data_IF_901164566058
#
_entry.id   IF_901164566058
#
_cell.length_a   1.000
_cell.length_b   1.000
_cell.length_c   1.000
_cell.angle_alpha   90.00
_cell.angle_beta   90.00
_cell.angle_gamma   90.00
#
_symmetry.space_group_name_H-M   'P 1'
#
loop_
_entity.id
_entity.type
_entity.pdbx_description
1 polymer ?
#
# COMPACT_ATOMS: atom_id res chain seq x y z
N UNK A 1 -50.03 44.51 -7.18
CA UNK A 1 -50.27 45.26 -5.86
C UNK A 1 -48.96 45.41 -4.93
N UNK A 2 -48.10 45.95 -5.18
CA UNK A 2 -48.28 47.33 -4.85
C UNK A 2 -48.14 48.01 -3.55
N UNK A 3 -47.65 48.17 -2.43
CA UNK A 3 -46.45 48.84 -2.45
C UNK A 3 -46.02 49.77 -0.67
N UNK A 4 -44.77 49.63 -0.27
CA UNK A 4 -44.23 50.94 0.10
C UNK A 4 -44.09 50.59 1.84
N UNK A 5 -42.62 50.98 1.76
CA UNK A 5 -41.76 51.09 2.90
C UNK A 5 -41.68 52.60 3.56
N UNK A 6 -40.69 52.73 4.01
CA UNK A 6 -40.00 53.15 5.65
C UNK A 6 -39.48 54.37 6.29
N UNK A 7 -38.78 54.96 7.11
CA UNK A 7 -37.47 54.28 7.66
C UNK A 7 -37.55 54.47 9.25
N UNK A 8 -36.38 53.75 9.66
CA UNK A 8 -35.70 54.59 11.01
C UNK A 8 -34.39 53.95 11.12
N UNK A 9 -33.45 54.75 10.92
CA UNK A 9 -31.77 53.84 10.68
C UNK A 9 -31.06 54.84 11.98
N UNK A 10 -29.50 54.62 12.92
CA UNK A 10 -28.82 55.14 13.26
C UNK A 10 -28.41 54.16 15.05
N UNK A 11 -27.20 53.99 14.75
CA UNK A 11 -25.40 54.15 14.24
C UNK A 11 -24.70 53.42 14.68
N UNK A 12 -23.04 53.00 14.27
CA UNK A 12 -22.55 52.38 14.35
C UNK A 12 -21.40 53.44 15.37
N UNK A 13 -20.43 52.77 15.71
CA UNK A 13 -18.76 53.46 15.97
C UNK A 13 -17.84 52.76 15.49
N UNK A 14 -16.88 52.97 14.76
CA UNK A 14 -15.87 52.52 13.98
C UNK A 14 -14.61 53.52 14.96
N UNK A 15 -13.43 52.10 14.61
CA UNK A 15 -11.83 53.06 14.39
C UNK A 15 -11.65 53.00 15.79
N UNK A 16 -9.91 52.46 15.05
CA UNK A 16 -8.83 52.22 16.10
C UNK A 16 -8.11 51.39 15.47
N UNK A 17 -7.10 51.89 14.48
CA UNK A 17 -6.46 51.45 13.78
C UNK A 17 -4.70 51.20 14.92
N UNK A 18 -4.05 49.82 14.49
CA UNK A 18 -2.54 49.75 14.55
C UNK A 18 -2.38 48.83 13.73
N UNK A 19 -1.29 49.20 12.98
CA UNK A 19 -0.15 48.45 12.02
C UNK A 19 0.81 47.64 12.65
N UNK A 20 1.07 46.36 12.07
CA UNK A 20 2.54 46.21 12.38
C UNK A 20 3.36 45.44 13.12
N UNK A 21 3.78 44.41 13.60
CA UNK A 21 5.11 43.92 13.48
C UNK A 21 5.28 42.57 12.89
N UNK A 22 5.85 41.85 12.35
CA UNK A 22 6.44 40.52 12.14
C UNK A 22 7.14 39.94 13.48
N UNK A 23 7.22 39.15 13.99
CA UNK A 23 8.16 38.21 15.13
C UNK A 23 9.31 37.90 13.93
N UNK A 24 10.78 38.35 14.14
CA UNK A 24 12.10 38.17 13.45
C UNK A 24 12.16 37.17 14.77
N UNK A 25 13.14 35.99 14.57
CA UNK A 25 13.52 34.44 15.93
C UNK A 25 14.61 35.35 15.77
N UNK A 26 14.79 35.09 17.14
CA UNK A 26 15.94 35.07 18.45
C UNK A 26 16.97 34.19 18.62
N UNK A 27 18.14 34.26 18.32
CA UNK A 27 18.98 33.18 18.24
C UNK A 27 19.35 33.30 20.09
N UNK A 28 19.38 32.42 20.92
CA UNK A 28 19.81 32.41 21.92
C UNK A 28 20.20 30.90 22.23
N UNK A 29 21.91 30.96 22.39
CA UNK A 29 22.54 29.99 22.78
C UNK A 29 22.10 29.26 24.69
N UNK A 30 21.92 28.17 24.18
CA UNK A 30 21.36 27.26 25.45
C UNK A 30 22.74 26.35 25.66
N UNK A 31 23.21 26.04 26.22
CA UNK A 31 24.76 25.10 26.76
C UNK A 31 23.75 23.80 27.49
N UNK A 32 24.06 22.95 26.84
CA UNK A 32 23.60 21.56 27.13
C UNK A 32 24.15 20.42 28.27
N UNK A 33 24.09 20.23 29.80
CA UNK A 33 24.63 19.31 30.17
C UNK A 33 24.16 17.99 30.05
N UNK A 34 24.76 16.93 29.48
CA UNK A 34 24.37 15.85 29.76
C UNK A 34 24.37 15.22 30.95
N UNK A 35 23.30 14.66 31.26
CA UNK A 35 23.08 13.91 32.46
C UNK A 35 22.87 12.21 32.38
N UNK A 36 23.29 11.40 32.04
CA UNK A 36 23.08 9.73 31.88
C UNK A 36 23.06 9.35 33.38
N UNK A 37 21.62 8.81 34.09
CA UNK A 37 21.61 8.05 35.48
C UNK A 37 21.93 6.82 34.80
N UNK A 38 22.49 6.34 35.26
CA UNK A 38 23.10 4.91 35.80
C UNK A 38 22.35 4.14 36.35
N UNK A 39 21.59 2.71 36.13
CA UNK A 39 21.25 1.63 36.89
C UNK A 39 21.64 0.91 37.77
N UNK A 40 22.44 1.04 38.89
CA UNK A 40 23.23 0.24 38.98
C UNK A 40 22.16 -1.23 39.62
N UNK A 41 22.38 -2.58 38.87
CA UNK A 41 21.68 -3.57 39.48
C UNK A 41 22.56 -5.18 39.75
N UNK A 42 22.99 -5.22 41.22
CA UNK A 42 24.14 -6.12 41.57
C UNK A 42 23.23 -7.58 41.66
N UNK A 43 23.98 -8.32 40.74
CA UNK A 43 23.67 -9.41 41.07
C UNK A 43 24.08 -10.31 42.39
N UNK A 44 22.91 -10.71 43.01
CA UNK A 44 23.05 -12.16 44.22
C UNK A 44 23.08 -13.10 43.61
N UNK A 45 24.20 -13.62 43.51
CA UNK A 45 24.43 -15.68 43.32
C UNK A 45 24.37 -16.30 44.23
N UNK A 46 22.92 -17.03 44.47
CA UNK A 46 22.88 -17.93 44.96
C UNK A 46 23.61 -19.04 44.72
N UNK A 47 24.06 -19.65 45.77
CA UNK A 47 25.81 -20.75 45.29
C UNK A 47 24.28 -22.43 46.08
N UNK A 48 24.35 -23.06 45.53
CA UNK A 48 23.93 -24.81 45.94
C UNK A 48 24.82 -25.42 45.66
N UNK A 49 25.53 -26.03 46.71
CA UNK A 49 26.34 -27.38 46.59
C UNK A 49 25.66 -28.75 47.44
N UNK A 50 25.98 -29.61 46.83
CA UNK A 50 25.76 -30.62 47.34
C UNK A 50 26.91 -32.14 46.49
N UNK A 51 27.62 -32.44 47.36
CA UNK A 51 28.25 -33.33 48.09
C UNK A 51 27.59 -34.60 47.24
N UNK A 52 29.40 -35.62 47.04
CA UNK A 52 29.56 -36.35 46.71
C UNK A 52 29.25 -37.50 47.70
N UNK A 53 28.65 -39.10 47.41
CA UNK A 53 29.18 -40.38 47.88
C UNK A 53 28.84 -41.53 47.37
N UNK A 54 29.53 -42.12 47.48
CA UNK A 54 29.44 -44.00 47.28
C UNK A 54 28.91 -44.90 46.45
N UNK A 55 29.31 -45.33 45.56
CA UNK A 55 29.48 -46.89 45.20
C UNK A 55 28.89 -47.87 46.03
N UNK A 56 28.17 -49.53 45.65
CA UNK A 56 29.05 -50.09 44.85
C UNK A 56 27.94 -50.89 43.84
N UNK A 57 28.75 -51.56 42.43
CA UNK A 57 27.81 -52.46 41.73
C UNK A 57 27.73 -53.49 42.77
N UNK A 58 27.80 -55.29 41.86
CA UNK A 58 27.73 -55.46 40.65
C UNK A 58 26.66 -56.38 39.74
N UNK A 59 26.98 -57.01 38.52
CA UNK A 59 26.40 -58.08 38.18
C UNK A 59 25.55 -57.89 37.18
N UNK A 60 25.33 -58.88 35.53
CA UNK A 60 26.20 -59.53 34.51
C UNK A 60 25.53 -59.74 33.88
N UNK A 61 25.84 -59.96 32.25
CA UNK A 61 26.34 -60.85 31.20
C UNK A 61 24.47 -60.95 29.77
N UNK A 62 24.17 -60.27 29.10
CA UNK A 62 24.19 -60.91 27.51
C UNK A 62 24.24 -59.70 26.55
N UNK A 63 24.46 -59.66 25.39
CA UNK A 63 25.78 -60.39 24.31
C UNK A 63 25.56 -59.72 22.96
N UNK A 64 26.68 -60.47 22.55
CA UNK A 64 26.75 -60.00 21.28
C UNK A 64 27.75 -58.87 20.49
N UNK A 65 28.87 -59.82 19.98
CA UNK A 65 30.09 -58.75 19.35
C UNK A 65 29.36 -58.93 17.52
N UNK A 66 30.21 -58.61 16.41
CA UNK A 66 30.97 -57.25 16.08
C UNK A 66 30.38 -56.50 14.77
N UNK A 67 30.79 -55.75 14.31
CA UNK A 67 31.48 -55.14 13.13
C UNK A 67 30.88 -53.70 12.65
N UNK A 68 31.82 -52.47 12.67
CA UNK A 68 32.21 -52.21 11.94
C UNK A 68 33.05 -50.98 12.38
N UNK A 69 33.76 -50.35 11.41
CA UNK A 69 35.18 -49.16 11.66
C UNK A 69 34.71 -47.93 11.82
N UNK A 70 35.32 -46.67 12.25
CA UNK A 70 36.08 -45.59 12.46
C UNK A 70 35.22 -44.46 11.32
N UNK A 71 35.06 -43.45 11.90
CA UNK A 71 35.72 -42.14 12.27
C UNK A 71 35.62 -41.25 13.22
N UNK A 72 36.19 -40.29 13.70
CA UNK A 72 36.01 -39.02 14.73
C UNK A 72 35.70 -37.65 14.05
N UNK A 73 34.68 -37.09 14.89
CA UNK A 73 34.70 -35.47 14.89
C UNK A 73 33.81 -35.02 16.43
N UNK A 74 34.66 -34.04 16.78
CA UNK A 74 34.45 -33.36 18.22
C UNK A 74 33.20 -32.60 17.83
N UNK A 75 32.67 -32.07 19.21
CA UNK A 75 31.57 -31.40 19.20
C UNK A 75 32.17 -29.99 19.69
N UNK A 76 31.88 -29.15 18.54
CA UNK A 76 32.30 -27.60 18.72
C UNK A 76 31.14 -26.64 18.92
N UNK A 77 30.85 -26.03 20.55
CA UNK A 77 30.33 -25.21 20.76
C UNK A 77 29.70 -23.97 19.91
N UNK A 78 28.34 -23.94 19.79
CA UNK A 78 27.76 -22.58 19.21
C UNK A 78 26.62 -22.08 19.94
N UNK A 79 27.20 -21.17 20.84
CA UNK A 79 26.60 -20.25 21.72
C UNK A 79 25.50 -19.34 20.51
N UNK A 80 24.37 -19.60 21.11
CA UNK A 80 22.88 -18.89 20.48
C UNK A 80 23.66 -17.04 21.58
N UNK A 81 23.50 -16.09 20.19
CA UNK A 81 23.78 -14.69 20.25
C UNK A 81 21.83 -14.75 20.17
N UNK A 82 21.65 -14.17 21.56
CA UNK A 82 20.45 -13.49 21.79
C UNK A 82 20.32 -12.39 21.81
N UNK A 83 19.92 -11.45 20.69
CA UNK A 83 19.97 -10.26 20.28
C UNK A 83 18.87 -9.42 21.16
N UNK A 84 19.06 -8.58 21.93
CA UNK A 84 17.68 -7.81 22.72
C UNK A 84 18.07 -6.88 22.22
N UNK A 85 17.39 -6.31 21.09
CA UNK A 85 16.55 -5.45 20.51
C UNK A 85 15.71 -4.36 21.24
N UNK A 86 16.73 -3.42 21.86
CA UNK A 86 16.53 -2.11 22.61
C UNK A 86 16.55 -1.24 21.74
N UNK A 87 15.03 -0.61 22.13
CA UNK A 87 14.95 0.56 21.41
C UNK A 87 15.20 2.39 21.42
N UNK A 88 15.84 2.52 20.18
CA UNK A 88 16.06 4.08 19.82
C UNK A 88 15.38 4.48 18.73
N UNK A 89 14.67 5.55 18.99
CA UNK A 89 14.00 6.37 17.87
C UNK A 89 15.02 7.61 17.79
N UNK A 90 15.40 7.80 16.19
CA UNK A 90 16.09 8.99 15.98
C UNK A 90 15.43 9.93 15.52
N UNK A 91 15.09 11.30 16.14
CA UNK A 91 14.46 12.01 16.02
C UNK A 91 15.95 13.23 14.89
N UNK A 92 15.54 12.93 13.41
CA UNK A 92 16.47 13.91 13.09
C UNK A 92 16.08 14.94 12.09
N UNK A 93 16.22 16.33 12.70
CA UNK A 93 15.85 17.30 11.08
C UNK A 93 17.07 17.90 10.59
N UNK A 94 17.09 18.50 9.84
CA UNK A 94 17.71 18.77 8.88
C UNK A 94 16.96 19.21 7.48
N UNK A 95 17.36 20.83 7.51
CA UNK A 95 17.52 21.76 6.07
C UNK A 95 18.23 21.40 4.98
N UNK A 96 17.53 20.96 3.88
CA UNK A 96 18.49 20.76 2.60
C UNK A 96 17.78 20.62 1.44
N UNK A 97 17.48 21.69 0.39
CA UNK A 97 17.27 21.56 -0.84
C UNK A 97 15.58 20.73 -1.35
N UNK A 98 14.63 21.99 -1.94
CA UNK A 98 13.62 21.02 -2.88
C UNK A 98 14.45 20.22 -3.66
N UNK A 99 13.91 19.08 -3.25
CA UNK A 99 13.46 17.49 -4.00
C UNK A 99 12.22 17.34 -4.17
N UNK A 100 12.23 17.56 -5.58
CA UNK A 100 10.92 16.57 -6.27
C UNK A 100 10.19 15.68 -5.45
N UNK A 101 8.52 16.02 -5.77
CA UNK A 101 7.41 15.44 -5.16
C UNK A 101 7.22 13.65 -5.40
N UNK A 102 7.95 12.71 -4.88
CA UNK A 102 8.10 11.86 -4.85
C UNK A 102 6.73 11.41 -4.47
N UNK A 103 6.03 10.51 -5.00
CA UNK A 103 4.93 9.35 -4.92
C UNK A 103 4.56 8.44 -4.85
N UNK A 104 4.05 7.30 -3.52
CA UNK A 104 4.68 6.13 -3.07
C UNK A 104 3.87 5.44 -3.66
N UNK A 105 3.75 4.37 -4.32
CA UNK A 105 3.56 3.29 -5.10
C UNK A 105 2.87 2.02 -4.49
N UNK A 106 1.52 1.30 -4.31
CA UNK A 106 1.49 -0.09 -3.79
C UNK A 106 1.09 -0.13 -5.24
N UNK A 107 1.30 -1.87 -5.95
CA UNK A 107 0.76 -1.98 -7.03
C UNK A 107 0.61 -3.17 -7.56
N UNK A 108 -0.67 -3.57 -8.16
CA UNK A 108 -1.02 -4.20 -9.02
C UNK A 108 -0.12 -5.04 -10.54
N UNK A 109 0.05 -6.85 -10.82
CA UNK A 109 0.70 -6.48 -12.13
C UNK A 109 -0.70 -6.86 -12.81
N UNK A 110 -0.44 -6.04 -14.33
CA UNK A 110 -0.94 -6.32 -15.40
C UNK A 110 -1.01 -5.68 -16.02
N UNK A 111 -0.14 -6.19 -17.47
CA UNK A 111 0.82 -5.95 -18.26
C UNK A 111 -0.08 -4.90 -19.38
N UNK A 112 0.88 -3.79 -19.64
CA UNK A 112 0.54 -3.04 -20.98
C UNK A 112 2.31 -2.45 -21.29
N UNK A 113 2.51 -2.48 -22.42
CA UNK A 113 3.78 -2.00 -23.95
C UNK A 113 5.61 -1.57 -23.41
N UNK A 114 5.97 -1.59 -24.38
CA UNK A 114 7.24 -1.46 -24.28
C UNK A 114 7.79 -0.53 -24.74
N UNK A 115 8.95 0.56 -24.03
CA UNK A 115 9.31 1.42 -23.79
C UNK A 115 8.98 2.60 -22.75
N UNK A 116 9.14 2.44 -21.71
CA UNK A 116 9.56 2.98 -20.63
C UNK A 116 9.29 2.66 -19.17
N UNK A 117 10.65 2.16 -19.10
CA UNK A 117 10.69 1.81 -17.76
C UNK A 117 9.62 0.68 -17.32
N UNK A 118 10.54 -0.42 -16.93
CA UNK A 118 10.30 -1.51 -15.76
C UNK A 118 9.00 -1.65 -14.65
N UNK A 119 7.75 -1.16 -14.87
CA UNK A 119 6.63 -1.30 -13.65
C UNK A 119 5.64 -1.44 -14.52
N UNK A 120 5.37 -2.44 -14.50
CA UNK A 120 3.88 -3.08 -15.37
C UNK A 120 3.00 -3.52 -14.60
N UNK A 121 1.94 -2.70 -14.53
CA UNK A 121 0.80 -2.21 -13.57
C UNK A 121 0.43 -0.88 -12.89
N UNK A 122 1.19 -0.40 -12.66
CA UNK A 122 1.42 0.73 -12.21
C UNK A 122 0.33 2.07 -12.84
N UNK A 123 0.28 1.84 -14.51
CA UNK A 123 -0.35 2.07 -15.11
C UNK A 123 -1.91 2.46 -15.25
N UNK A 124 -2.41 1.65 -14.26
CA UNK A 124 -3.86 1.30 -14.52
C UNK A 124 -4.21 1.36 -12.59
N UNK A 125 -2.97 1.54 -12.08
CA UNK A 125 -3.26 1.78 -10.26
C UNK A 125 -2.96 3.35 -9.87
N UNK A 126 -4.22 3.70 -9.17
CA UNK A 126 -4.86 4.78 -8.08
C UNK A 126 -3.92 4.67 -7.55
N UNK A 127 -2.10 5.03 -7.62
CA UNK A 127 -1.03 4.93 -5.96
C UNK A 127 -1.15 6.42 -5.58
N UNK A 128 -1.11 5.72 -4.40
CA UNK A 128 -1.23 6.68 -2.89
C UNK A 128 0.37 7.51 -2.98
N UNK A 129 0.26 8.94 -2.59
CA UNK A 129 1.63 9.40 -1.89
C UNK A 129 2.54 9.16 -1.22
N UNK A 130 1.83 8.56 -0.11
CA UNK A 130 2.86 7.93 1.02
C UNK A 130 2.40 6.47 1.42
N UNK A 131 2.87 5.82 2.17
CA UNK A 131 3.04 4.86 2.68
C UNK A 131 2.21 4.81 4.27
N UNK A 132 1.65 5.79 4.34
CA UNK A 132 0.53 6.48 5.74
C UNK A 132 -0.52 5.80 5.94
N UNK A 133 -0.93 4.95 6.42
CA UNK A 133 -2.19 4.44 6.29
C UNK A 133 -3.43 4.96 6.63
N UNK A 134 -4.64 4.61 6.11
CA UNK A 134 -6.06 4.99 6.14
C UNK A 134 -6.12 4.61 7.76
N UNK A 135 -7.08 5.60 8.69
CA UNK A 135 -7.30 4.85 9.90
C UNK A 135 -9.19 4.96 10.50
N UNK A 136 -9.56 6.22 9.15
CA UNK A 136 -10.72 6.75 9.56
C UNK A 136 -11.73 5.75 8.55
N UNK A 137 -12.22 5.12 9.06
CA UNK A 137 -13.26 4.13 8.09
C UNK A 137 -14.73 4.40 7.42
N UNK A 138 -14.38 5.86 8.42
CA UNK A 138 -15.62 7.19 7.78
C UNK A 138 -15.55 7.39 6.84
N UNK A 139 -14.60 7.80 6.47
CA UNK A 139 -13.26 8.99 5.28
C UNK A 139 -13.75 8.53 3.96
N UNK A 140 -13.86 8.94 2.94
CA UNK A 140 -13.84 8.53 1.28
C UNK A 140 -12.39 7.97 1.48
N UNK A 141 -11.59 7.94 1.69
CA UNK A 141 -10.42 7.45 1.24
C UNK A 141 -10.44 5.80 2.00
N UNK A 142 -10.85 5.33 2.54
CA UNK A 142 -10.93 4.10 2.85
C UNK A 142 -11.96 3.38 1.54
N UNK A 143 -12.10 3.81 0.75
CA UNK A 143 -12.60 3.23 -0.34
C UNK A 143 -11.21 3.20 -1.81
N UNK A 144 -10.20 3.80 -1.89
CA UNK A 144 -9.16 3.85 -2.86
C UNK A 144 -7.50 5.23 -2.37
N UNK A 145 -8.02 5.27 -0.94
CA UNK A 145 -6.62 5.45 -0.05
C UNK A 145 -6.34 7.36 -0.46
N UNK A 146 -5.86 7.82 0.66
CA UNK A 146 -5.74 9.14 0.40
C UNK A 146 -4.91 10.03 -0.60
N UNK A 147 -5.55 10.89 -1.06
CA UNK A 147 -4.76 11.73 -2.46
C UNK A 147 -4.43 11.04 -3.09
N UNK A 148 -4.95 9.60 -3.47
CA UNK A 148 -5.14 8.99 -5.20
C UNK A 148 -6.13 9.45 -5.89
N UNK A 149 -6.10 9.68 -7.45
CA UNK A 149 -6.27 9.84 -8.12
C UNK A 149 -6.65 8.89 -9.71
N UNK A 150 -7.83 9.25 -10.24
CA UNK A 150 -7.88 8.09 -11.42
C UNK A 150 -6.49 8.19 -12.05
N UNK A 151 -6.31 7.26 -12.88
CA UNK A 151 -5.06 7.07 -14.01
C UNK A 151 -5.67 7.02 -15.25
N UNK A 152 -5.01 7.23 -16.49
CA UNK A 152 -5.69 7.10 -17.81
C UNK A 152 -5.87 6.10 -18.16
N UNK A 153 -5.33 4.76 -17.98
CA UNK A 153 -4.94 3.80 -18.54
C UNK A 153 -5.67 2.18 -17.85
N UNK A 154 -6.15 1.49 -18.16
CA UNK A 154 -6.95 0.14 -17.94
C UNK A 154 -6.53 -0.82 -18.43
N UNK A 155 -6.02 -1.82 -17.27
CA UNK A 155 -5.60 -3.06 -17.38
C UNK A 155 -6.90 -4.39 -17.99
N UNK A 156 -6.79 -4.75 -18.98
CA UNK A 156 -7.92 -5.94 -19.61
C UNK A 156 -7.62 -7.21 -18.56
N UNK A 157 -8.52 -7.49 -18.13
CA UNK A 157 -8.04 -8.99 -17.46
C UNK A 157 -9.52 -9.79 -17.78
N UNK A 158 -9.08 -10.88 -18.67
CA UNK A 158 -10.28 -12.06 -18.44
C UNK A 158 -10.51 -12.43 -17.30
N UNK A 159 -12.26 -12.84 -17.14
CA UNK A 159 -13.09 -13.27 -16.45
C UNK A 159 -12.59 -14.81 -16.29
N UNK A 160 -12.04 -15.22 -15.22
CA UNK A 160 -11.65 -16.61 -15.21
C UNK A 160 -9.77 -17.01 -15.02
N UNK A 161 -9.23 -15.66 -15.57
CA UNK A 161 -7.98 -15.49 -15.17
C UNK A 161 -7.72 -15.44 -13.89
N UNK A 162 -6.23 -14.93 -12.89
CA UNK A 162 -5.90 -14.78 -12.44
C UNK A 162 -4.70 -13.68 -12.43
N UNK A 163 -5.29 -12.49 -11.77
CA UNK A 163 -3.85 -11.55 -11.34
C UNK A 163 -3.47 -11.51 -10.26
N UNK A 164 -2.10 -11.11 -10.45
CA UNK A 164 -1.17 -10.96 -9.13
C UNK A 164 -1.27 -9.39 -8.55
N UNK A 165 -2.16 -9.27 -7.62
CA UNK A 165 -1.30 -8.24 -6.54
C UNK A 165 -0.08 -8.01 -6.08
N UNK A 166 0.57 -7.11 -5.94
CA UNK A 166 1.57 -6.76 -5.50
C UNK A 166 1.87 -5.62 -4.49
N UNK A 167 2.62 -5.62 -3.35
CA UNK A 167 2.77 -4.50 -2.27
C UNK A 167 4.14 -4.36 -1.60
N UNK A 168 4.52 -3.57 -1.35
CA UNK A 168 6.04 -3.20 -1.02
C UNK A 168 6.17 -1.86 0.29
N UNK A 169 6.69 -1.63 1.03
CA UNK A 169 7.13 -0.80 1.86
C UNK A 169 7.53 -0.08 1.66
N UNK A 170 8.61 0.06 0.58
CA UNK A 170 9.31 0.78 -0.13
C UNK A 170 8.94 1.20 -1.20
N UNK A 171 9.17 2.40 -2.21
CA UNK A 171 8.59 2.65 -3.21
C UNK A 171 10.18 2.48 -3.99
N UNK A 172 10.01 1.56 -5.33
CA UNK A 172 10.64 1.12 -6.14
C UNK A 172 11.60 -0.23 -5.42
N UNK A 173 11.75 -0.34 -4.32
CA UNK A 173 11.54 -1.56 -3.98
C UNK A 173 11.05 -2.84 -4.54
N UNK A 174 11.19 -3.68 -5.04
CA UNK A 174 10.44 -5.17 -5.31
C UNK A 174 11.04 -6.17 -4.57
N UNK A 175 12.26 -6.09 -3.97
CA UNK A 175 12.96 -7.33 -3.74
C UNK A 175 11.82 -8.08 -2.58
N UNK A 176 12.54 -9.32 -2.70
CA UNK A 176 11.84 -10.43 -1.72
C UNK A 176 13.02 -10.32 -0.87
N UNK A 177 13.69 -9.63 -0.20
CA UNK A 177 14.46 -9.34 0.60
C UNK A 177 14.11 -8.44 1.75
N UNK A 178 13.40 -7.92 1.07
CA UNK A 178 12.33 -6.81 2.42
C UNK A 178 11.17 -7.23 2.53
N UNK A 179 10.54 -7.21 3.55
CA UNK A 179 9.26 -6.77 3.85
C UNK A 179 8.17 -6.22 2.95
N UNK A 180 7.36 -6.67 2.47
CA UNK A 180 5.96 -5.90 2.07
C UNK A 180 5.71 -5.25 2.76
N UNK A 181 5.40 -5.90 4.03
CA UNK A 181 4.91 -4.26 5.16
C UNK A 181 5.52 -5.33 6.30
N UNK A 182 6.13 -4.24 6.59
CA UNK A 182 7.48 -4.79 8.12
C UNK A 182 6.84 -4.09 8.63
N UNK A 183 7.59 -4.32 10.58
CA UNK A 183 7.17 -4.10 11.64
C UNK A 183 5.74 -4.84 12.02
N UNK A 184 6.10 -6.01 12.15
CA UNK A 184 4.85 -6.95 12.77
C UNK A 184 2.95 -6.18 12.61
N UNK A 185 3.48 -5.57 11.61
CA UNK A 185 1.36 -5.33 11.12
C UNK A 185 0.69 -7.13 10.30
N UNK A 186 0.95 -7.01 11.47
CA UNK A 186 -0.26 -8.53 11.26
C UNK A 186 -1.74 -8.32 11.08
N UNK A 187 -1.84 -8.51 10.33
CA UNK A 187 -3.57 -8.78 10.11
C UNK A 187 -3.72 -9.51 8.55
N UNK A 188 -5.18 -9.07 8.37
CA UNK A 188 -5.59 -9.93 7.09
C UNK A 188 -5.58 -9.19 5.81
N UNK A 189 -5.13 -9.71 4.72
CA UNK A 189 -5.36 -8.69 3.19
C UNK A 189 -7.02 -9.32 2.65
N UNK A 190 -7.19 -8.54 1.39
CA UNK A 190 -8.39 -9.12 0.93
C UNK A 190 -8.36 -8.11 -0.64
N UNK A 191 -9.04 -8.47 -1.23
CA UNK A 191 -9.50 -7.89 -2.34
C UNK A 191 -11.15 -7.72 -2.84
N UNK A 192 -11.40 -7.12 -3.27
CA UNK A 192 -12.99 -6.59 -3.08
C UNK A 192 -12.85 -6.25 -5.46
N UNK A 193 -14.09 -6.22 -5.67
CA UNK A 193 -14.30 -5.61 -7.10
C UNK A 193 -15.44 -4.72 -6.76
N UNK A 194 -15.45 -3.94 -7.70
CA UNK A 194 -17.07 -2.72 -7.46
C UNK A 194 -17.00 -2.85 -9.26
N UNK A 195 -17.95 -3.17 -10.05
CA UNK A 195 -18.50 -3.04 -11.10
C UNK A 195 -18.90 -1.27 -11.69
N UNK A 196 -18.08 -0.53 -12.61
CA UNK A 196 -18.20 0.70 -12.85
C UNK A 196 -18.75 1.15 -14.22
N UNK A 197 -19.12 2.42 -14.76
CA UNK A 197 -19.84 3.07 -15.47
C UNK A 197 -18.30 3.06 -16.71
N UNK A 198 -17.44 3.71 -15.81
CA UNK A 198 -16.10 4.02 -16.33
C UNK A 198 -15.01 4.05 -15.04
N UNK A 199 -13.94 3.32 -15.34
CA UNK A 199 -12.35 2.81 -14.47
C UNK A 199 -11.52 4.03 -14.02
N UNK A 200 -11.80 4.80 -15.38
CA UNK A 200 -10.95 6.21 -15.11
C UNK A 200 -11.65 7.48 -14.59
N UNK A 201 -12.93 7.03 -13.85
CA UNK A 201 -13.91 8.20 -13.52
C UNK A 201 -14.14 7.46 -12.49
N UNK A 202 -15.06 6.59 -12.10
CA UNK A 202 -15.03 5.74 -10.57
C UNK A 202 -14.45 6.76 -9.69
N UNK A 203 -14.79 7.06 -8.47
CA UNK A 203 -14.66 7.50 -7.23
C UNK A 203 -14.68 6.11 -6.24
N UNK A 204 -14.84 4.94 -6.64
CA UNK A 204 -15.10 3.90 -5.78
C UNK A 204 -16.43 4.06 -4.60
N UNK A 205 -17.45 5.28 -4.96
CA UNK A 205 -18.84 4.84 -4.55
C UNK A 205 -19.74 4.13 -4.87
N UNK A 206 -19.44 3.46 -6.31
CA UNK A 206 -19.84 1.91 -6.59
C UNK A 206 -19.86 1.04 -5.50
N UNK A 207 -20.65 -0.28 -5.45
CA UNK A 207 -20.69 -1.38 -4.50
C UNK A 207 -19.67 -1.85 -4.33
N UNK A 208 -18.58 -2.72 -3.58
CA UNK A 208 -17.74 -3.23 -3.07
C UNK A 208 -18.32 -4.71 -3.14
N UNK A 209 -17.20 -6.01 -3.99
CA UNK A 209 -18.00 -7.09 -3.14
C UNK A 209 -16.61 -7.76 -3.23
N UNK A 210 -16.56 -8.63 -1.86
CA UNK A 210 -15.12 -9.42 -2.37
C UNK A 210 -14.68 -10.37 -2.72
N UNK A 211 -13.78 -10.62 -3.78
CA UNK A 211 -13.14 -11.95 -4.09
C UNK A 211 -12.58 -13.14 -3.99
N UNK A 212 -11.25 -12.01 -2.73
CA UNK A 212 -10.54 -12.84 -2.00
C UNK A 212 -10.20 -12.10 -0.59
N UNK A 213 -9.38 -13.10 0.08
CA UNK A 213 -9.48 -13.11 1.44
C UNK A 213 -8.28 -13.79 1.90
N UNK A 214 -7.27 -13.76 2.77
CA UNK A 214 -6.13 -14.42 3.60
C UNK A 214 -6.28 -13.68 4.82
N UNK A 215 -7.16 -14.29 5.45
CA UNK A 215 -6.88 -13.57 7.22
C UNK A 215 -6.16 -13.95 8.24
N UNK A 216 -6.23 -14.80 9.04
CA UNK A 216 -5.96 -15.78 9.98
C UNK A 216 -5.94 -17.11 10.47
N UNK A 217 -5.05 -18.14 10.36
CA UNK A 217 -5.19 -19.02 11.29
C UNK A 217 -4.20 -19.42 13.24
N UNK A 218 -5.30 -19.60 13.60
CA UNK A 218 -4.20 -20.02 15.13
C UNK A 218 -3.26 -20.57 14.51
N UNK A 219 -1.94 -20.43 15.38
CA UNK A 219 -0.36 -21.00 15.75
C UNK A 219 -0.69 -22.03 16.72
N UNK A 220 -1.21 -23.11 17.14
CA UNK A 220 -0.88 -24.04 17.96
C UNK A 220 0.39 -24.01 19.10
N UNK A 221 1.32 -23.45 18.81
CA UNK A 221 2.61 -23.14 19.57
C UNK A 221 2.47 -21.97 19.94
N UNK A 222 2.29 -20.89 19.19
CA UNK A 222 1.63 -19.90 19.62
C UNK A 222 1.49 -19.24 20.83
N UNK A 223 1.80 -18.17 21.67
CA UNK A 223 1.34 -17.67 23.04
C UNK A 223 0.40 -16.74 22.80
N UNK A 224 0.09 -15.78 21.55
CA UNK A 224 -0.36 -14.80 21.37
C UNK A 224 -1.22 -14.50 19.64
N UNK A 225 -2.46 -13.54 19.40
CA UNK A 225 -2.21 -12.84 18.17
C UNK A 225 -0.80 -12.82 16.99
N UNK A 226 0.12 -12.08 18.08
CA UNK A 226 1.33 -12.39 17.07
C UNK A 226 2.03 -13.08 16.72
N UNK A 227 1.50 -14.52 17.50
CA UNK A 227 2.69 -15.58 17.10
C UNK A 227 1.72 -16.35 15.66
N UNK A 228 0.42 -16.06 15.62
CA UNK A 228 -0.53 -16.83 14.54
C UNK A 228 -0.32 -16.44 13.33
N UNK A 229 -0.83 -17.19 12.32
CA UNK A 229 -0.69 -16.96 11.30
C UNK A 229 -1.82 -16.21 10.35
N UNK A 230 -1.10 -14.77 9.45
CA UNK A 230 -2.18 -13.92 9.41
C UNK A 230 -1.96 -13.50 7.62
N UNK A 231 -2.80 -13.03 7.13
CA UNK A 231 -2.71 -12.68 5.39
C UNK A 231 -1.59 -12.33 5.35
N UNK A 232 -1.06 -10.96 6.15
CA UNK A 232 0.28 -9.94 6.01
C UNK A 232 1.21 -11.09 6.27
N UNK A 233 1.25 -11.98 6.88
CA UNK A 233 3.04 -12.78 6.85
C UNK A 233 3.27 -13.81 5.80
N UNK A 234 1.93 -14.54 4.65
CA UNK A 234 1.79 -15.11 3.81
C UNK A 234 2.26 -13.56 2.41
N UNK A 235 1.26 -12.37 2.80
CA UNK A 235 1.96 -11.75 1.70
C UNK A 235 3.83 -11.44 2.06
N UNK A 236 4.43 -11.32 2.89
CA UNK A 236 5.63 -11.05 3.50
C UNK A 236 6.41 -12.23 2.76
N UNK A 237 6.16 -13.28 3.00
CA UNK A 237 6.52 -14.53 2.85
C UNK A 237 6.63 -15.16 1.15
N UNK A 238 5.32 -14.46 0.57
CA UNK A 238 5.00 -14.31 -1.23
C UNK A 238 5.52 -13.33 -2.03
N UNK A 239 6.23 -12.71 -1.01
CA UNK A 239 7.47 -11.50 -1.75
C UNK A 239 6.67 -10.44 -2.17
N UNK A 240 5.45 -10.15 -1.51
CA UNK A 240 4.83 -8.72 -1.19
C UNK A 240 3.58 -9.51 -2.40
N UNK A 241 3.53 -10.67 -2.77
CA UNK A 241 2.07 -10.91 -4.06
C UNK A 241 0.84 -11.76 -3.55
N UNK A 242 0.30 -11.49 -3.75
CA UNK A 242 -1.00 -12.52 -3.89
C UNK A 242 -1.67 -12.75 -5.54
N UNK A 243 -1.60 -13.96 -5.70
CA UNK A 243 -2.51 -14.34 -6.62
C UNK A 243 -4.52 -14.44 -6.61
N UNK A 244 -4.79 -13.96 -7.23
CA UNK A 244 -5.89 -13.87 -6.86
C UNK A 244 -6.94 -14.23 -8.10
N UNK A 245 -7.85 -14.81 -8.50
CA UNK A 245 -8.41 -15.58 -9.03
C UNK A 245 -9.54 -14.53 -9.44
N UNK A 246 -10.13 -14.19 -10.85
CA UNK A 246 -10.93 -13.61 -10.96
C UNK A 246 -12.44 -14.46 -11.39
N UNK A 247 -13.54 -14.39 -10.80
CA UNK A 247 -14.55 -14.79 -11.46
C UNK A 247 -14.73 -14.79 -12.61
N UNK A 248 -15.07 -16.64 -13.23
CA UNK A 248 -15.18 -16.35 -14.47
C UNK A 248 -16.70 -16.49 -14.94
N UNK A 249 -17.18 -15.93 -14.39
CA UNK A 249 -19.05 -15.54 -14.48
C UNK A 249 -19.46 -14.14 -14.37
N UNK A 250 -18.32 -13.43 -14.12
CA UNK A 250 -18.52 -11.45 -14.15
C UNK A 250 -18.80 -11.64 -15.51
N UNK A 251 -19.97 -10.05 -15.28
CA UNK A 251 -20.25 -9.31 -16.20
C UNK A 251 -19.21 -8.50 -16.87
N UNK A 252 -18.87 -8.82 -18.30
CA UNK A 252 -17.73 -7.85 -18.62
C UNK A 252 -18.22 -6.06 -18.75
N UNK A 253 -16.98 -5.62 -18.27
CA UNK A 253 -17.22 -3.98 -18.87
C UNK A 253 -16.20 -4.12 -17.57
N UNK A 254 -15.84 -2.46 -17.36
CA UNK A 254 -15.16 -1.94 -15.95
C UNK A 254 -15.47 -1.97 -15.25
N UNK A 255 -14.54 -2.27 -13.68
CA UNK A 255 -14.13 -2.38 -12.53
C UNK A 255 -13.45 -1.79 -11.81
N UNK A 256 -13.04 -1.35 -10.84
CA UNK A 256 -12.14 -0.80 -9.71
C UNK A 256 -12.26 -2.56 -9.22
N UNK A 257 -11.18 -2.93 -8.99
CA UNK A 257 -9.77 -3.78 -8.04
C UNK A 257 -9.74 -3.17 -6.41
N UNK A 258 -10.04 -3.41 -5.70
CA UNK A 258 -9.03 -2.62 -4.65
C UNK A 258 -8.56 -3.86 -3.36
N UNK A 259 -7.20 -3.52 -3.52
CA UNK A 259 -6.29 -4.46 -2.89
C UNK A 259 -6.30 -3.66 -1.68
N UNK A 260 -6.55 -4.75 -0.47
CA UNK A 260 -6.23 -4.20 0.64
C UNK A 260 -5.31 -5.25 1.59
N UNK A 261 -4.32 -4.36 2.89
CA UNK A 261 -3.85 -4.64 4.08
C UNK A 261 -4.16 -4.11 4.93
N UNK A 262 -4.67 -4.81 5.90
CA UNK A 262 -5.04 -4.12 7.38
C UNK A 262 -3.88 -4.42 8.60
N UNK A 263 -3.12 -4.52 8.86
CA UNK A 263 -2.52 -3.79 9.94
C UNK A 263 -3.31 -3.74 11.43
N UNK A 264 -2.56 -4.93 12.10
CA UNK A 264 -3.41 -4.58 13.25
C UNK A 264 -2.89 -4.41 14.79
N UNK A 265 -1.81 -4.23 14.59
CA UNK A 265 -0.57 -4.13 15.89
C UNK A 265 -1.16 -3.32 16.70
N UNK A 266 -1.91 -1.92 16.40
CA UNK A 266 -2.39 -0.96 17.18
C UNK A 266 -3.92 -0.69 17.44
N UNK A 267 -4.61 -1.88 16.62
CA UNK A 267 -5.83 -1.85 16.82
C UNK A 267 -7.03 -2.40 18.48
N UNK A 268 -5.50 -2.52 19.31
CA UNK A 268 -6.44 -2.29 20.66
C UNK A 268 -7.14 -1.39 21.28
N UNK A 269 -6.57 -0.36 20.43
CA UNK A 269 -7.76 1.07 20.52
C UNK A 269 -8.63 1.29 19.43
N UNK A 270 -9.76 2.35 19.59
CA UNK A 270 -10.40 2.81 18.37
C UNK A 270 -9.43 3.76 17.34
N UNK A 271 -10.00 3.49 16.11
CA UNK A 271 -8.80 4.41 15.40
C UNK A 271 -7.14 3.86 15.29
N UNK A 272 -6.75 2.64 15.99
CA UNK A 272 -5.70 2.26 15.49
C UNK A 272 -5.29 1.22 14.64
N UNK A 273 -6.54 0.54 13.78
CA UNK A 273 -6.75 -0.26 13.00
C UNK A 273 -5.85 0.73 11.73
N UNK A 274 -5.07 0.02 10.88
CA UNK A 274 -4.05 0.77 9.38
C UNK A 274 -4.60 -0.11 8.39
N UNK A 275 -5.16 1.15 7.80
CA UNK A 275 -5.58 0.20 6.25
C UNK A 275 -4.86 1.02 5.11
N UNK A 276 -3.61 -0.45 4.58
CA UNK A 276 -3.06 0.13 2.98
C UNK A 276 -4.16 -0.42 2.23
N UNK A 277 -4.40 0.34 1.02
CA UNK A 277 -5.30 0.17 -0.08
C UNK A 277 -4.48 0.68 -1.07
N UNK A 278 -4.75 -0.13 -2.55
CA UNK A 278 -4.75 0.70 -3.57
C UNK A 278 -5.88 0.02 -4.62
N UNK A 279 -6.56 0.92 -5.31
CA UNK A 279 -7.69 0.52 -6.38
C UNK A 279 -6.69 0.39 -7.71
N UNK A 280 -7.12 -0.16 -8.06
CA UNK A 280 -6.63 -0.31 -9.61
C UNK A 280 -8.02 -0.83 -10.84
N UNK A 281 -7.61 0.41 -11.67
CA UNK A 281 -8.80 0.06 -12.91
C UNK A 281 -8.66 -1.21 -14.15
N UNK A 282 -9.69 -1.32 -14.08
CA UNK A 282 -9.68 -3.13 -14.77
C UNK A 282 -10.61 -2.64 -16.19
N UNK A 283 -10.48 -3.24 -17.03
CA UNK A 283 -11.56 -3.80 -17.96
C UNK A 283 -11.74 -4.94 -18.40
N UNK A 284 -12.82 -5.75 -17.42
CA UNK A 284 -13.03 -7.13 -17.68
C UNK A 284 -13.82 -8.04 -18.38
N UNK A 285 -13.35 -8.83 -19.51
CA UNK A 285 -13.77 -9.51 -20.43
C UNK A 285 -13.90 -10.65 -20.63
N UNK A 286 -14.94 -11.26 -20.99
CA UNK A 286 -15.57 -12.11 -21.32
C UNK A 286 -17.18 -12.43 -21.89
N UNK A 287 -17.66 -13.56 -21.35
CA UNK A 287 -19.05 -14.06 -21.48
C UNK A 287 -20.08 -14.04 -20.32
N UNK A 288 -19.67 -13.88 -18.90
CA UNK A 288 -20.35 -13.77 -17.85
C UNK A 288 -21.14 -12.73 -17.87
N UNK A 289 -21.96 -12.65 -16.71
CA UNK A 289 -23.46 -11.71 -16.93
C UNK A 289 -23.60 -11.61 -15.50
N UNK A 290 -23.00 -12.24 -14.65
CA UNK A 290 -23.01 -11.92 -12.77
C UNK A 290 -22.60 -10.33 -12.17
N UNK A 291 -23.52 -9.83 -11.79
CA UNK A 291 -22.91 -8.78 -11.25
C UNK A 291 -23.22 -8.93 -9.82
N UNK A 292 -22.09 -9.37 -8.85
CA UNK A 292 -22.96 -9.61 -7.45
C UNK A 292 -23.71 -8.22 -6.41
N UNK A 293 -24.25 -8.62 -5.99
CA UNK A 293 -24.49 -7.42 -4.67
C UNK A 293 -23.02 -6.94 -3.89
N UNK A 294 -22.52 -5.92 -3.45
CA UNK A 294 -22.07 -5.46 -2.43
C UNK A 294 -22.06 -4.53 -1.60
N UNK A 295 -21.46 -3.94 -0.75
CA UNK A 295 -21.30 -3.30 0.37
C UNK A 295 -20.80 -1.49 0.04
N UNK A 296 -21.27 -0.65 0.89
CA UNK A 296 -20.64 0.42 0.11
C UNK A 296 -19.61 0.63 1.34
N UNK A 297 -18.49 1.39 0.83
CA UNK A 297 -17.68 1.86 1.47
C UNK A 297 -17.15 3.73 1.89
N UNK A 298 -16.90 4.14 2.45
CA UNK A 298 -17.51 4.09 3.78
C UNK A 298 -18.99 3.76 3.94
N UNK A 299 -19.54 2.69 4.96
CA UNK A 299 -19.81 2.21 5.78
C UNK A 299 -20.14 0.99 6.12
N UNK A 300 -19.35 -0.01 5.02
CA UNK A 300 -19.52 -1.61 5.42
C UNK A 300 -18.13 -1.74 6.74
N UNK A 301 -17.28 -0.81 6.81
CA UNK A 301 -16.44 -0.84 7.87
C UNK A 301 -16.93 -0.61 9.04
N UNK A 302 -17.04 -0.91 10.30
CA UNK A 302 -17.04 0.36 11.56
C UNK A 302 -15.92 0.41 12.70
N UNK A 303 -15.47 1.41 13.47
CA UNK A 303 -14.31 1.43 14.35
C UNK A 303 -14.55 0.63 15.23
N UNK A 304 -15.33 -0.37 15.42
CA UNK A 304 -15.90 -1.30 16.66
C UNK A 304 -16.17 -2.80 16.20
N UNK A 305 -15.88 -2.90 14.83
CA UNK A 305 -15.77 -3.78 14.60
C UNK A 305 -14.86 -5.09 14.84
N UNK A 306 -14.99 -5.89 15.79
CA UNK A 306 -14.13 -6.83 16.27
C UNK A 306 -13.22 -7.24 15.80
N UNK A 307 -13.22 -7.10 13.91
CA UNK A 307 -11.84 -7.39 12.91
C UNK A 307 -11.35 -6.08 12.96
N UNK A 308 -11.72 -4.73 13.69
CA UNK A 308 -10.92 -3.57 13.57
C UNK A 308 -10.47 -3.13 14.69
N UNK A 309 -11.35 -3.30 16.05
CA UNK A 309 -10.80 -2.99 16.98
C UNK A 309 -10.65 -4.14 17.96
N UNK A 310 -9.38 -4.87 17.63
CA UNK A 310 -9.08 -6.37 18.31
C UNK A 310 -7.68 -5.96 18.78
N UNK A 311 -6.91 -6.73 19.92
CA UNK A 311 -5.95 -6.87 20.89
C UNK A 311 -5.05 -8.04 20.75
N UNK A 312 -4.13 -8.09 19.37
CA UNK A 312 -3.54 -9.15 18.67
C UNK A 312 -2.64 -9.48 19.55
N UNK A 313 -2.20 -9.11 20.68
CA UNK A 313 -0.91 -9.05 21.97
C UNK A 313 -1.20 -10.03 22.84
N UNK A 314 -2.58 -10.34 22.89
CA UNK A 314 -3.18 -11.49 23.88
C UNK A 314 -3.61 -12.74 23.27
N UNK A 315 -4.02 -13.95 23.45
CA UNK A 315 -4.09 -14.64 23.05
C UNK A 315 -5.28 -14.47 22.49
N UNK A 316 -5.98 -15.33 21.60
CA UNK A 316 -6.81 -15.49 20.20
C UNK A 316 -7.51 -16.65 19.99
N UNK A 317 -8.54 -16.79 20.24
CA UNK A 317 -9.18 -18.47 19.85
C UNK A 317 -10.38 -18.17 18.35
N UNK A 318 -10.08 -16.90 17.98
CA UNK A 318 -11.01 -16.89 16.36
C UNK A 318 -10.68 -15.62 16.08
N UNK A 319 -10.47 -14.79 14.61
CA UNK A 319 -10.40 -13.72 14.18
C UNK A 319 -11.69 -13.78 12.87
N UNK A 320 -12.24 -12.77 12.91
CA UNK A 320 -13.12 -12.41 11.94
C UNK A 320 -12.60 -11.18 11.36
N UNK A 321 -12.21 -11.33 9.99
CA UNK A 321 -11.98 -9.87 9.32
C UNK A 321 -12.96 -9.24 9.22
N UNK A 322 -13.16 -7.95 8.74
CA UNK A 322 -13.91 -7.27 8.62
C UNK A 322 -14.84 -7.18 7.16
N UNK A 323 -15.83 -6.43 6.70
CA UNK A 323 -16.88 -6.46 5.62
C UNK A 323 -17.58 -7.89 5.21
N UNK A 324 -18.05 -7.99 4.14
CA UNK A 324 -19.02 -9.04 3.04
C UNK A 324 -17.19 -10.08 3.27
N UNK A 325 -18.60 -11.50 3.49
CA UNK A 325 -18.01 -12.78 3.17
C UNK A 325 -17.41 -12.24 1.47
N UNK A 326 -16.31 -13.42 1.45
CA UNK A 326 -16.08 -14.00 -0.17
C UNK A 326 -17.29 -14.59 -1.23
N UNK A 327 -17.61 -14.00 -2.24
CA UNK A 327 -18.97 -14.13 -3.25
C UNK A 327 -18.27 -15.92 -3.50
N UNK A 328 -19.14 -16.54 -3.61
CA UNK A 328 -19.36 -17.67 -4.75
C UNK A 328 -18.34 -17.16 -5.57
N UNK A 329 -17.35 -18.33 -5.86
CA UNK A 329 -16.23 -18.36 -7.01
C UNK A 329 -15.32 -17.32 -6.66
N UNK A 330 -15.07 -16.60 -5.20
CA UNK A 330 -13.88 -16.18 -4.77
C UNK A 330 -13.23 -17.23 -4.11
N UNK A 331 -12.04 -16.74 -4.10
CA UNK A 331 -11.38 -17.55 -3.21
C UNK A 331 -11.12 -17.64 -1.73
N UNK A 332 -11.27 -17.74 -0.67
CA UNK A 332 -10.80 -18.02 0.73
C UNK A 332 -9.16 -18.66 0.91
N UNK A 333 -7.62 -17.94 0.72
CA UNK A 333 -6.99 -18.85 1.47
C UNK A 333 -6.97 -18.89 2.86
N UNK A 334 -6.06 -19.79 2.95
CA UNK A 334 -5.91 -20.13 4.65
C UNK A 334 -4.20 -19.44 5.01
N UNK A 335 -4.44 -18.56 6.18
CA UNK A 335 -3.06 -18.08 6.49
C UNK A 335 -2.47 -19.07 7.19
N UNK A 336 -0.89 -18.92 6.61
CA UNK A 336 0.15 -19.79 7.15
C UNK A 336 0.38 -20.88 5.47
N UNK A 337 -0.55 -20.47 4.50
CA UNK A 337 -0.02 -21.21 3.51
C UNK A 337 0.83 -21.52 2.77
N UNK A 338 1.57 -22.46 1.67
CA UNK A 338 2.51 -22.23 0.71
C UNK A 338 2.10 -21.22 0.12
N UNK A 339 2.61 -20.37 -0.91
CA UNK A 339 2.79 -18.92 -2.05
C UNK A 339 2.21 -20.03 -3.36
N UNK A 340 1.37 -19.82 -3.73
CA UNK A 340 0.23 -20.33 -5.20
C UNK A 340 0.49 -19.44 -6.40
N UNK A 341 0.56 -20.30 -7.52
CA UNK A 341 0.63 -19.58 -8.79
C UNK A 341 2.46 -19.03 -9.27
N UNK A 342 2.07 -18.21 -9.52
CA UNK A 342 3.78 -17.28 -9.75
C UNK A 342 4.17 -16.42 -8.47
N UNK A 343 3.14 -16.41 -7.32
CA UNK A 343 3.38 -15.25 -6.15
C UNK A 343 5.17 -15.33 -5.66
N UNK A 344 5.88 -16.20 -6.08
CA UNK A 344 7.32 -16.03 -5.66
C UNK A 344 8.71 -16.04 -7.19
N UNK A 345 7.67 -15.91 -8.11
CA UNK A 345 8.62 -16.49 -9.43
C UNK A 345 8.28 -15.19 -10.16
N UNK A 346 7.09 -14.93 -10.60
CA UNK A 346 6.86 -13.71 -11.42
C UNK A 346 7.55 -12.93 -11.00
N UNK A 347 8.22 -12.30 -12.29
CA UNK A 347 8.94 -11.03 -12.51
C UNK A 347 8.22 -9.93 -12.84
N UNK A 348 8.23 -8.55 -12.38
CA UNK A 348 7.36 -7.66 -12.80
C UNK A 348 7.81 -7.30 -14.34
N UNK A 349 6.27 -7.20 -15.08
CA UNK A 349 6.14 -7.38 -16.17
C UNK A 349 6.17 -8.36 -17.23
N UNK A 350 5.83 -9.83 -16.67
CA UNK A 350 6.13 -10.82 -17.39
C UNK A 350 4.80 -11.72 -17.26
N UNK A 351 3.87 -10.89 -17.04
CA UNK A 351 2.41 -11.99 -17.29
C UNK A 351 1.95 -11.57 -18.95
N UNK A 352 1.14 -12.54 -19.36
CA UNK A 352 -0.03 -12.50 -21.00
C UNK A 352 0.30 -10.98 -21.37
N UNK A 353 0.28 -10.37 -21.50
CA UNK A 353 0.13 -9.15 -22.75
C UNK A 353 -1.61 -8.44 -22.68
N UNK A 354 -2.06 -8.05 -22.33
CA UNK A 354 -3.28 -7.53 -22.59
C UNK A 354 -3.05 -5.80 -22.73
N UNK A 355 -3.65 -5.63 -23.77
CA UNK A 355 -3.05 -3.88 -24.35
C UNK A 355 -4.12 -3.46 -23.32
N UNK A 356 -3.20 -2.15 -22.15
CA UNK A 356 -3.85 -1.05 -21.52
C UNK A 356 -4.35 -0.74 -22.40
N UNK A 357 -5.84 -0.58 -22.06
CA UNK A 357 -6.33 0.21 -23.52
C UNK A 357 -6.84 1.64 -22.62
N UNK A 358 -6.00 2.70 -23.32
CA UNK A 358 -6.19 3.72 -23.22
C UNK A 358 -8.05 4.01 -22.92
N UNK A 359 -8.58 5.11 -22.29
CA UNK A 359 -9.78 5.39 -21.98
C UNK A 359 -10.12 6.01 -23.44
N UNK A 360 -11.49 5.55 -24.38
CA UNK A 360 -11.75 6.00 -25.52
C UNK A 360 -11.49 7.48 -24.97
N UNK A 361 -10.59 8.17 -26.30
CA UNK A 361 -10.71 9.49 -26.13
C UNK A 361 -11.78 9.86 -26.87
N UNK A 362 -12.61 10.97 -26.19
CA UNK A 362 -14.04 11.24 -26.44
C UNK A 362 -14.54 11.20 -27.84
N UNK A 363 -14.68 10.12 -28.83
CA UNK A 363 -15.12 9.94 -30.10
C UNK A 363 -15.98 11.42 -30.00
N UNK A 364 -15.57 12.59 -30.09
CA UNK A 364 -16.49 13.66 -30.67
C UNK A 364 -17.39 13.11 -32.01
N UNK A 365 -18.47 12.74 -31.83
CA UNK A 365 -19.70 12.43 -33.31
C UNK A 365 -19.02 13.76 -34.14
N UNK A 366 -19.03 13.58 -35.74
CA UNK A 366 -18.61 14.06 -36.44
C UNK A 366 -19.02 15.68 -36.50
N UNK A 367 -18.62 16.23 -35.99
CA UNK A 367 -18.78 17.99 -36.08
C UNK A 367 -18.05 18.37 -36.07
N UNK A 368 -17.40 18.65 -37.21
CA UNK A 368 -16.15 19.01 -37.29
C UNK A 368 -15.42 20.85 -36.48
N UNK A 369 -14.24 20.54 -35.24
CA UNK A 369 -13.53 21.42 -35.05
C UNK A 369 -12.49 21.08 -34.87
N UNK A 370 -11.70 21.18 -36.07
CA UNK A 370 -9.98 21.22 -35.49
C UNK A 370 -9.01 21.69 -34.70
N UNK A 371 -7.51 21.12 -34.42
CA UNK A 371 -7.38 22.28 -33.66
C UNK A 371 -7.32 23.66 -34.14
N UNK A 372 -7.58 25.16 -33.53
CA UNK A 372 -7.51 26.24 -34.13
C UNK A 372 -6.55 26.17 -34.60
N UNK A 373 -6.19 26.75 -36.15
CA UNK A 373 -4.76 26.84 -36.54
C UNK A 373 -3.98 27.57 -35.90
N UNK A 374 -2.54 27.19 -35.36
CA UNK A 374 -1.45 27.76 -35.16
C UNK A 374 -1.46 29.25 -35.89
N UNK A 375 -1.09 30.40 -35.18
CA UNK A 375 -0.90 31.40 -36.63
C UNK A 375 0.19 31.27 -37.63
N UNK A 376 -0.73 31.60 -39.08
CA UNK A 376 0.93 30.93 -39.77
C UNK A 376 1.71 32.16 -39.98
N UNK A 377 2.61 31.95 -39.89
CA UNK A 377 3.67 32.91 -39.94
C UNK A 377 4.27 33.74 -38.55
N UNK A 378 3.50 32.89 -37.38
CA UNK A 378 4.79 33.19 -36.20
C UNK A 378 5.47 32.41 -35.56
N UNK A 379 6.75 32.75 -35.06
CA UNK A 379 7.69 31.81 -34.56
C UNK A 379 7.82 32.66 -32.57
N UNK A 380 8.41 31.06 -32.05
CA UNK A 380 8.38 31.45 -30.52
C UNK A 380 9.85 32.28 -30.90
N UNK A 381 10.54 32.92 -29.51
CA UNK A 381 11.72 33.34 -29.48
C UNK A 381 12.42 32.68 -28.85
N UNK A 382 13.73 32.77 -28.72
CA UNK A 382 14.61 31.47 -28.25
C UNK A 382 14.24 31.67 -26.43
N UNK A 383 14.24 30.60 -25.91
CA UNK A 383 13.54 30.01 -24.51
C UNK A 383 12.08 30.34 -24.35
N UNK A 384 11.02 30.93 -25.13
CA UNK A 384 10.13 30.74 -25.64
C UNK A 384 9.16 29.32 -26.20
N UNK A 385 8.01 29.53 -25.06
CA UNK A 385 6.90 28.35 -25.25
C UNK A 385 6.62 27.85 -26.99
N UNK A 386 6.94 26.87 -27.24
CA UNK A 386 6.85 26.09 -28.71
C UNK A 386 5.94 24.82 -28.64
N UNK A 387 5.01 24.52 -27.67
CA UNK A 387 4.77 23.40 -27.32
C UNK A 387 4.14 22.91 -26.37
N UNK A 388 3.55 21.54 -26.14
CA UNK A 388 2.57 20.98 -25.03
C UNK A 388 1.22 20.61 -25.26
N UNK A 389 0.97 20.29 -24.20
CA UNK A 389 -1.06 19.73 -24.24
C UNK A 389 -1.45 21.19 -24.06
N UNK A 390 -2.63 21.22 -24.68
CA UNK A 390 -3.49 22.41 -24.76
C UNK A 390 -2.58 23.62 -25.20
N UNK A 391 -1.55 23.90 -25.62
CA UNK A 391 -0.86 25.19 -26.22
C UNK A 391 -1.07 25.41 -27.91
N UNK A 392 -1.75 26.70 -27.72
CA UNK A 392 -2.07 27.19 -28.77
C UNK A 392 -1.51 28.75 -29.94
N UNK A 393 -0.16 28.54 -28.98
CA UNK A 393 0.90 29.92 -29.93
C UNK A 393 1.73 29.19 -30.94
N UNK A 394 2.44 30.01 -31.07
CA UNK A 394 3.61 29.45 -31.60
C UNK A 394 4.23 28.23 -31.43
N UNK A 395 4.25 26.98 -33.08
CA UNK A 395 4.83 26.06 -32.54
C UNK A 395 6.72 25.77 -33.70
N UNK A 396 6.76 27.02 -34.36
CA UNK A 396 8.08 27.13 -34.83
C UNK A 396 9.01 28.10 -33.96
N UNK A 397 10.16 27.54 -33.86
CA UNK A 397 11.00 28.59 -33.12
C UNK A 397 11.98 29.77 -34.20
N UNK A 398 12.00 30.84 -33.08
CA UNK A 398 12.53 32.17 -33.90
C UNK A 398 13.84 31.95 -34.60
N UNK A 399 14.29 30.68 -33.50
CA UNK A 399 16.16 30.44 -33.17
C UNK A 399 16.04 29.01 -32.79
N UNK A 400 16.97 27.82 -32.96
CA UNK A 400 17.23 26.90 -32.48
C UNK A 400 16.03 26.05 -32.97
N UNK A 401 15.80 25.36 -31.79
CA UNK A 401 14.24 23.72 -32.10
C UNK A 401 14.08 23.87 -30.42
N UNK A 402 12.83 23.70 -31.50
CA UNK A 402 11.95 23.23 -29.96
C UNK A 402 11.77 21.89 -28.89
N UNK A 403 12.58 22.28 -28.07
CA UNK A 403 12.60 21.09 -27.10
C UNK A 403 11.43 20.39 -26.41
N UNK A 404 10.84 19.20 -26.18
CA UNK A 404 10.13 18.55 -25.02
C UNK A 404 10.48 18.81 -23.78
N UNK A 405 9.90 19.58 -22.64
CA UNK A 405 10.70 19.71 -21.34
C UNK A 405 10.07 18.65 -20.85
N UNK A 406 8.25 18.88 -20.99
CA UNK A 406 7.38 17.65 -20.52
C UNK A 406 6.12 18.08 -20.90
N UNK A 407 4.89 17.00 -21.06
CA UNK A 407 3.48 17.25 -21.86
C UNK A 407 3.27 17.71 -21.76
N UNK A 408 3.53 19.18 -21.07
CA UNK A 408 2.48 20.41 -21.30
C UNK A 408 3.05 21.69 -21.78
N UNK A 409 4.87 21.40 -22.01
CA UNK A 409 5.53 22.39 -21.87
C UNK A 409 6.68 21.99 -23.18
N UNK A 410 6.78 22.46 -23.81
CA UNK A 410 7.83 22.39 -24.84
C UNK A 410 8.78 23.83 -25.23
N UNK A 411 9.95 23.86 -24.98
CA UNK A 411 10.61 25.35 -25.12
C UNK A 411 11.53 25.32 -26.06
N UNK A 412 11.67 26.49 -27.30
CA UNK A 412 12.87 27.29 -27.89
C UNK A 412 13.96 26.73 -27.07
N UNK A 413 15.03 26.42 -27.67
CA UNK A 413 16.18 26.14 -27.01
C UNK A 413 17.54 26.38 -28.35
N UNK A 414 18.43 26.83 -27.95
CA UNK A 414 19.41 27.33 -28.93
C UNK A 414 20.05 26.25 -29.46
#
# INVERSE_FOLDING_TARGET
MDTKRPPGQVRIPQSGNREAREPQPLWGSARIRQSCLRPQFRVRSFGYGSRWNGAPKPASNRGRTPRDYTSQAKPSDSKQKVSRSQWCVPTVYGRGKAADERRTESFLLLTAQKKLSKLHGAQCARLPMSNSPVTNVMSNDIRCNAGTRPVGAKCVVPAGSTVTVEMHQQPNDRSCAQEAIGGAHHGPVAVYLSKVSDATKADGSAPWFKIFEDSWAKNSAGGSGDDDFWGTKDLNSCCGKMSVPIPSDLAAGDYLLRAEALALHTAGGSGGAQFYMTCYQLSITGTGTRTPAGVSLPGAFSASDPGILVNIHGSMSSYKPPGPAVIQGGTTKRAGSACVGCERTCAPGSGPSGTATQAPQPTGGDGGSGPGPAPTGCTAQLYGQCGGIGWTGCMACASGSCVRLNDYYSQCQA
#
